data_IF_839794955187
#
_entry.id   IF_839794955187
#
_cell.length_a   1.000
_cell.length_b   1.000
_cell.length_c   1.000
_cell.angle_alpha   90.00
_cell.angle_beta   90.00
_cell.angle_gamma   90.00
#
_symmetry.space_group_name_H-M   'P 1'
#
loop_
_entity.id
_entity.type
_entity.pdbx_description
1 polymer ?
#
# COMPACT_ATOMS: atom_id res chain seq x y z
N UNK A 1 -27.06 -4.04 -15.38
CA UNK A 1 -25.79 -3.94 -14.66
C UNK A 1 -25.53 -3.05 -13.26
N UNK A 2 -25.86 -3.83 -12.22
CA UNK A 2 -25.92 -3.39 -10.67
C UNK A 2 -23.95 -2.83 -10.80
N UNK A 3 -23.71 -1.22 -10.68
CA UNK A 3 -22.33 -1.01 -10.89
C UNK A 3 -21.62 -1.73 -9.29
N UNK A 4 -20.77 -2.45 -9.51
CA UNK A 4 -19.94 -3.29 -8.41
C UNK A 4 -19.97 -2.10 -7.90
N UNK A 5 -19.82 -2.17 -6.10
CA UNK A 5 -19.97 -0.91 -5.14
C UNK A 5 -18.49 -1.38 -4.90
N UNK A 6 -17.42 -0.67 -5.33
CA UNK A 6 -15.69 -0.39 -5.07
C UNK A 6 -15.80 0.88 -4.19
N UNK A 7 -15.46 0.41 -2.76
CA UNK A 7 -15.56 1.48 -1.94
C UNK A 7 -13.52 2.18 -2.69
N UNK A 8 -13.57 3.50 -2.70
CA UNK A 8 -13.06 4.43 -3.34
C UNK A 8 -11.76 4.53 -1.91
N UNK A 9 -10.46 4.12 -2.36
CA UNK A 9 -9.76 4.75 -1.49
C UNK A 9 -7.95 5.52 -2.69
N UNK A 10 -7.04 6.05 -2.17
CA UNK A 10 -6.03 5.98 -2.23
C UNK A 10 -5.00 5.29 -1.79
N UNK A 11 -4.00 4.81 -2.01
CA UNK A 11 -2.40 4.47 -1.50
C UNK A 11 -1.08 4.72 -2.41
N UNK A 12 -0.03 4.91 -1.97
CA UNK A 12 0.76 5.38 -2.65
C UNK A 12 2.27 4.20 -1.92
N UNK A 13 2.71 3.91 -2.63
CA UNK A 13 4.36 3.55 -2.21
C UNK A 13 5.26 3.89 -3.05
N UNK A 14 6.79 4.07 -2.31
CA UNK A 14 7.93 5.07 -2.48
C UNK A 14 8.70 3.94 -2.70
N UNK A 15 9.93 3.39 -3.47
CA UNK A 15 11.44 3.29 -3.12
C UNK A 15 12.29 4.12 -2.73
N UNK A 16 13.41 4.36 -1.83
CA UNK A 16 14.42 5.44 -1.63
C UNK A 16 15.52 4.53 -1.27
N UNK A 17 16.50 5.42 -1.18
CA UNK A 17 17.81 4.71 -1.29
C UNK A 17 17.89 3.79 0.03
N UNK A 18 17.42 3.98 0.84
CA UNK A 18 17.62 3.10 2.27
C UNK A 18 16.10 2.40 2.51
N UNK A 19 15.56 2.32 1.99
CA UNK A 19 14.13 2.05 2.23
C UNK A 19 12.61 1.93 1.32
N UNK A 20 11.79 1.77 1.93
CA UNK A 20 10.80 1.96 1.30
C UNK A 20 9.47 2.97 2.25
N UNK A 21 8.78 3.86 1.53
CA UNK A 21 7.81 4.98 2.25
C UNK A 21 6.40 4.41 1.68
N UNK A 22 5.27 3.79 2.33
CA UNK A 22 3.87 4.02 1.93
C UNK A 22 3.37 5.29 2.88
N UNK A 23 2.17 5.69 1.47
CA UNK A 23 1.30 6.29 2.34
C UNK A 23 -0.67 6.13 2.23
N UNK A 24 -1.17 6.20 2.80
CA UNK A 24 -2.74 6.12 2.58
C UNK A 24 -3.72 6.99 3.52
N UNK A 25 -4.70 7.17 2.63
CA UNK A 25 -5.49 8.17 3.16
C UNK A 25 -6.46 7.53 3.81
N UNK A 26 -7.27 7.78 4.66
CA UNK A 26 -8.53 7.06 6.01
C UNK A 26 -9.88 7.37 5.85
N UNK A 27 -10.03 7.75 5.18
CA UNK A 27 -11.36 7.85 4.51
C UNK A 27 -11.82 6.79 3.96
N UNK A 28 -13.31 6.00 4.30
CA UNK A 28 -14.50 5.17 3.68
C UNK A 28 -15.65 6.09 3.49
N UNK A 29 -15.79 6.19 2.15
CA UNK A 29 -17.15 6.51 1.38
C UNK A 29 -17.67 5.03 0.52
N UNK A 30 -19.06 5.50 0.97
CA UNK A 30 -19.87 4.51 -0.25
C UNK A 30 -20.47 5.20 -1.29
N UNK A 31 -20.19 5.72 -2.22
CA UNK A 31 -20.75 6.97 -3.00
C UNK A 31 -20.32 8.41 -2.52
N UNK A 32 -21.40 8.90 -1.95
CA UNK A 32 -21.46 10.23 -1.43
C UNK A 32 -21.26 10.42 0.45
N UNK A 33 -21.52 9.26 0.46
CA UNK A 33 -21.70 9.05 2.12
C UNK A 33 -20.04 8.47 2.92
N UNK A 34 -19.71 9.57 3.25
CA UNK A 34 -18.61 9.33 4.44
C UNK A 34 -18.66 8.17 5.84
N UNK A 35 -18.52 7.13 5.52
CA UNK A 35 -18.55 6.51 6.39
C UNK A 35 -17.70 6.05 7.48
N UNK A 36 -16.33 6.08 7.23
CA UNK A 36 -15.40 6.67 8.73
C UNK A 36 -14.59 7.20 7.60
N UNK A 37 -13.74 8.21 8.93
CA UNK A 37 -12.46 8.86 8.63
C UNK A 37 -11.04 8.83 9.58
N UNK A 38 -11.30 7.31 9.80
CA UNK A 38 -9.87 6.50 11.07
C UNK A 38 -9.91 5.40 10.43
N UNK A 39 -10.05 4.95 9.01
CA UNK A 39 -9.89 3.55 8.51
C UNK A 39 -8.10 3.53 7.94
N UNK A 40 -7.09 2.77 8.93
CA UNK A 40 -5.94 2.33 8.41
C UNK A 40 -5.82 1.71 7.29
N UNK A 41 -5.34 2.14 6.34
CA UNK A 41 -4.90 1.19 4.61
C UNK A 41 -3.38 1.09 4.13
N UNK A 42 -2.59 1.25 5.94
CA UNK A 42 -1.19 0.51 5.77
C UNK A 42 -1.05 -0.25 6.75
N UNK A 43 -0.75 -1.31 6.64
CA UNK A 43 -0.12 -2.72 6.93
C UNK A 43 1.11 -3.09 7.27
N UNK A 44 1.64 -3.42 8.30
CA UNK A 44 3.32 -3.99 8.82
C UNK A 44 2.85 -5.49 8.92
N UNK A 45 3.84 -6.31 7.93
CA UNK A 45 3.83 -7.79 7.23
C UNK A 45 4.43 -8.29 8.00
N UNK A 46 5.79 -7.66 8.12
CA UNK A 46 6.53 -8.33 8.87
C UNK A 46 7.44 -6.73 9.67
N UNK A 47 8.69 -6.83 10.22
CA UNK A 47 9.32 -5.77 10.89
C UNK A 47 10.18 -5.20 9.58
N UNK A 48 10.18 -5.77 8.55
CA UNK A 48 11.22 -5.33 7.51
C UNK A 48 10.11 -5.40 5.91
N UNK A 49 8.73 -5.61 6.04
CA UNK A 49 7.89 -5.30 4.91
C UNK A 49 6.47 -5.17 5.42
N UNK A 50 6.49 -3.93 4.63
CA UNK A 50 4.75 -3.62 4.64
C UNK A 50 4.17 -3.33 3.11
N UNK A 51 3.06 -3.28 3.42
CA UNK A 51 1.94 -2.86 2.60
C UNK A 51 1.20 -1.48 2.72
N UNK A 52 0.76 -1.32 1.88
CA UNK A 52 -0.35 -0.03 1.47
C UNK A 52 -1.51 -0.84 0.43
N UNK A 53 -2.75 -0.72 0.94
CA UNK A 53 -3.79 -1.33 0.26
C UNK A 53 -5.11 -0.06 -0.26
N UNK A 54 -5.30 -0.14 -1.21
CA UNK A 54 -7.17 0.39 -1.78
C UNK A 54 -7.89 -0.32 -2.22
N UNK A 55 -9.54 -0.21 -1.32
CA UNK A 55 -10.32 -0.87 -2.18
C UNK A 55 -11.22 -1.09 -0.69
N UNK A 56 -11.47 -2.67 -0.85
CA UNK A 56 -12.70 -3.11 0.49
C UNK A 56 -11.70 -3.42 1.33
N UNK A 57 -12.49 -2.81 2.58
CA UNK A 57 -11.72 -2.85 4.00
C UNK A 57 -11.37 -3.99 4.81
N UNK A 58 -11.98 -4.87 4.43
CA UNK A 58 -12.44 -6.06 4.79
C UNK A 58 -11.47 -7.44 4.12
N UNK A 59 -11.20 -6.99 3.00
CA UNK A 59 -10.42 -7.86 1.87
C UNK A 59 -8.82 -7.19 2.08
N UNK A 60 -9.11 -6.45 2.61
CA UNK A 60 -7.45 -5.98 2.42
C UNK A 60 -7.06 -5.99 4.22
N UNK A 61 -7.99 -6.28 5.03
CA UNK A 61 -7.41 -6.84 6.07
C UNK A 61 -7.36 -8.35 6.79
N UNK A 62 -8.00 -9.23 6.20
CA UNK A 62 -8.19 -10.61 6.12
C UNK A 62 -6.39 -10.82 5.15
N UNK A 63 -6.37 -10.13 3.94
CA UNK A 63 -5.13 -10.86 3.13
C UNK A 63 -4.12 -10.14 4.05
N UNK A 64 -3.47 -9.23 4.72
CA UNK A 64 -2.37 -8.71 5.09
C UNK A 64 -2.42 -9.35 6.84
N UNK A 65 -3.85 -9.72 7.18
CA UNK A 65 -3.51 -10.77 8.30
C UNK A 65 -3.00 -11.99 8.48
N UNK A 66 -3.71 -13.04 7.04
CA UNK A 66 -3.58 -13.92 6.47
C UNK A 66 -2.05 -14.37 6.04
N UNK A 67 -1.65 -12.86 5.54
CA UNK A 67 0.02 -13.51 4.82
C UNK A 67 1.13 -13.02 5.64
N UNK A 68 0.55 -11.86 6.35
CA UNK A 68 1.85 -11.64 8.02
C UNK A 68 1.94 -13.23 9.02
N UNK A 69 0.59 -13.78 8.92
CA UNK A 69 1.13 -15.42 9.31
C UNK A 69 2.21 -16.12 9.14
N UNK A 70 1.25 -16.51 7.39
CA UNK A 70 2.31 -17.19 6.65
C UNK A 70 3.72 -16.76 6.75
N UNK A 71 4.52 -15.21 6.25
CA UNK A 71 4.99 -14.70 6.88
C UNK A 71 5.89 -15.20 8.07
N UNK A 72 5.37 -15.68 8.83
CA UNK A 72 5.92 -16.03 10.66
C UNK A 72 6.49 -17.11 10.30
N UNK A 73 5.35 -18.07 9.36
CA UNK A 73 6.06 -19.33 9.80
C UNK A 73 6.73 -19.79 8.73
N UNK A 74 7.29 -18.58 7.74
CA UNK A 74 7.97 -19.70 6.67
C UNK A 74 9.10 -18.46 7.31
N UNK A 75 9.19 -17.71 7.96
CA UNK A 75 10.65 -17.46 8.84
C UNK A 75 10.96 -18.41 9.51
N UNK A 76 10.21 -18.65 10.47
CA UNK A 76 10.57 -19.46 11.51
C UNK A 76 11.05 -21.11 11.02
N UNK A 77 10.85 -21.24 9.16
CA UNK A 77 10.99 -22.57 8.88
C UNK A 77 12.74 -22.29 8.05
N UNK A 78 12.88 -21.17 7.60
CA UNK A 78 14.03 -20.83 6.66
C UNK A 78 15.18 -19.85 7.86
N UNK A 79 14.56 -19.90 8.73
CA UNK A 79 15.70 -18.66 9.78
C UNK A 79 16.42 -17.70 8.83
N UNK A 80 15.61 -16.95 8.35
CA UNK A 80 16.08 -15.87 7.72
C UNK A 80 14.75 -15.05 7.69
N UNK A 81 15.00 -13.62 7.43
CA UNK A 81 14.19 -12.55 7.04
C UNK A 81 13.29 -13.08 5.60
N UNK A 82 11.70 -13.25 5.51
CA UNK A 82 10.73 -12.92 4.19
C UNK A 82 10.86 -11.96 3.70
N UNK A 83 11.98 -12.07 1.86
CA UNK A 83 12.18 -10.82 1.37
C UNK A 83 10.71 -10.37 0.85
N UNK A 84 10.43 -9.08 0.24
CA UNK A 84 9.30 -8.76 -0.36
C UNK A 84 8.57 -9.60 -1.83
N UNK A 85 9.61 -9.94 -2.83
CA UNK A 85 9.44 -10.65 -3.67
C UNK A 85 8.22 -12.05 -3.28
N UNK A 86 8.91 -13.01 -1.81
CA UNK A 86 8.61 -14.09 -1.35
C UNK A 86 7.13 -13.79 -0.67
N UNK A 87 6.65 -12.65 0.06
CA UNK A 87 5.52 -11.91 0.12
C UNK A 87 4.60 -11.11 -0.73
N UNK A 88 4.99 -11.29 -1.82
CA UNK A 88 4.13 -10.83 -2.97
C UNK A 88 3.90 -11.31 -3.77
N UNK A 89 4.12 -12.99 -3.68
CA UNK A 89 3.96 -14.10 -4.23
C UNK A 89 2.91 -14.67 -3.19
N UNK A 90 3.39 -14.56 -2.40
CA UNK A 90 2.06 -15.82 -1.24
C UNK A 90 0.92 -14.70 -1.68
N UNK A 91 0.91 -13.46 -1.40
CA UNK A 91 -0.25 -12.55 -1.75
C UNK A 91 -0.80 -12.47 -2.66
N UNK A 92 -0.25 -12.64 -3.86
CA UNK A 92 -0.83 -13.14 -5.48
C UNK A 92 -1.50 -14.78 -5.34
N UNK A 93 -1.08 -15.53 -5.02
CA UNK A 93 -1.20 -17.03 -4.60
C UNK A 93 -2.70 -16.82 -4.04
N UNK A 94 -3.22 -16.37 -3.14
CA UNK A 94 -4.03 -15.85 -2.58
C UNK A 94 -5.18 -15.42 -3.37
N UNK A 95 -4.58 -14.24 -3.96
CA UNK A 95 -5.81 -13.97 -4.63
C UNK A 95 -6.07 -14.02 -6.35
N UNK A 96 -5.17 -15.24 -6.41
CA UNK A 96 -4.98 -15.75 -7.73
C UNK A 96 -6.26 -17.45 -7.56
N UNK A 97 -6.30 -17.48 -6.40
CA UNK A 97 -6.82 -18.96 -5.80
C UNK A 97 -8.39 -18.23 -6.03
N UNK A 98 -8.73 -17.00 -5.33
CA UNK A 98 -10.11 -16.17 -5.60
C UNK A 98 -10.61 -15.23 -6.91
N UNK A 99 -9.73 -16.18 -8.02
CA UNK A 99 -10.12 -15.26 -9.25
C UNK A 99 -11.45 -14.76 -9.97
N UNK A 100 -12.10 -16.19 -9.19
CA UNK A 100 -13.45 -16.33 -9.70
C UNK A 100 -14.46 -15.08 -8.53
N UNK A 101 -13.96 -15.12 -7.75
CA UNK A 101 -14.94 -14.14 -6.80
C UNK A 101 -13.51 -13.49 -6.12
N UNK A 102 -12.85 -12.19 -6.68
CA UNK A 102 -11.60 -11.92 -6.19
C UNK A 102 -11.86 -11.15 -5.06
N UNK A 103 -10.78 -10.65 -4.32
CA UNK A 103 -11.18 -9.21 -3.27
C UNK A 103 -10.36 -8.54 -3.92
N UNK A 104 -11.66 -7.51 -3.90
CA UNK A 104 -11.69 -6.19 -4.00
C UNK A 104 -10.92 -5.57 -3.52
N UNK A 105 -9.73 -5.72 -3.62
CA UNK A 105 -8.27 -4.68 -3.43
C UNK A 105 -7.18 -4.84 -4.20
N UNK A 106 -6.55 -3.04 -4.35
CA UNK A 106 -5.32 -3.31 -5.02
C UNK A 106 -4.24 -3.47 -3.78
N UNK A 107 -2.97 -4.01 -4.00
CA UNK A 107 -1.91 -4.22 -2.71
C UNK A 107 -0.41 -3.48 -3.27
N UNK A 108 -0.04 -2.37 -2.54
CA UNK A 108 1.23 -1.76 -3.05
C UNK A 108 2.08 -2.78 -1.96
N UNK A 109 2.63 -3.88 -1.73
CA UNK A 109 4.09 -4.34 -0.63
C UNK A 109 5.49 -4.14 -1.19
N UNK A 110 6.27 -3.75 -0.16
CA UNK A 110 7.59 -3.70 -0.54
C UNK A 110 8.41 -3.87 0.99
N UNK A 111 9.44 -3.84 0.97
CA UNK A 111 10.49 -3.41 2.00
C UNK A 111 11.80 -3.87 1.79
N UNK A 112 12.55 -3.90 3.03
CA UNK A 112 14.20 -3.61 2.59
C UNK A 112 14.33 -5.07 3.61
N UNK A 113 14.95 -5.67 2.00
CA UNK A 113 15.85 -7.22 3.02
C UNK A 113 17.02 -7.71 1.85
N UNK A 114 17.84 -6.95 2.47
CA UNK A 114 19.21 -6.68 1.77
C UNK A 114 18.93 -5.07 0.47
N UNK A 115 17.74 -5.09 -0.23
CA UNK A 115 18.01 -4.08 -1.53
C UNK A 115 16.57 -3.38 -0.74
N UNK A 116 16.17 -2.23 -0.70
CA UNK A 116 14.21 -1.63 -1.05
C UNK A 116 14.02 -2.43 -2.15
N UNK A 117 12.90 -2.94 -2.44
CA UNK A 117 11.73 -3.74 -3.33
C UNK A 117 10.58 -3.39 -3.22
N UNK A 118 9.69 -3.03 -4.32
CA UNK A 118 8.35 -2.88 -4.18
C UNK A 118 7.75 -3.79 -5.22
N UNK A 119 6.42 -4.35 -4.97
CA UNK A 119 5.92 -4.76 -6.20
C UNK A 119 4.32 -4.38 -5.81
N UNK A 120 3.45 -4.24 -6.75
CA UNK A 120 2.28 -3.56 -7.17
C UNK A 120 1.29 -4.62 -7.42
N UNK A 121 0.46 -5.11 -6.65
CA UNK A 121 -0.59 -6.24 -7.24
C UNK A 121 -2.17 -5.84 -7.57
N UNK A 122 -2.67 -6.62 -8.42
CA UNK A 122 -3.79 -6.11 -8.86
C UNK A 122 -4.98 -7.43 -8.22
N UNK A 123 -6.39 -7.33 -8.43
CA UNK A 123 -6.92 -8.13 -7.52
C UNK A 123 -7.10 -9.34 -8.07
N UNK A 124 -6.44 -9.76 -9.05
CA UNK A 124 -6.32 -11.40 -9.68
C UNK A 124 -5.20 -11.88 -9.68
N UNK A 125 -4.09 -10.88 -8.78
CA UNK A 125 -3.00 -11.90 -7.94
C UNK A 125 -1.63 -11.48 -9.21
N UNK A 126 -1.70 -10.43 -10.08
CA UNK A 126 -0.75 -9.72 -11.08
C UNK A 126 0.14 -9.10 -10.10
N UNK A 127 1.81 -9.53 -9.85
CA UNK A 127 3.16 -9.15 -9.53
C UNK A 127 3.61 -8.33 -10.20
N UNK A 128 3.29 -6.75 -10.59
CA UNK A 128 4.37 -6.07 -10.87
C UNK A 128 5.87 -5.06 -10.20
N UNK A 129 6.97 -5.63 -10.64
CA UNK A 129 8.11 -4.96 -9.88
C UNK A 129 8.34 -3.21 -10.16
N UNK A 130 7.96 -2.29 -8.93
CA UNK A 130 7.93 -0.48 -9.64
C UNK A 130 8.67 0.00 -8.17
N UNK A 131 9.59 0.77 -8.55
CA UNK A 131 10.47 1.59 -7.88
C UNK A 131 9.15 2.80 -6.98
N UNK A 132 7.93 2.87 -8.02
CA UNK A 132 6.87 3.76 -6.87
C UNK A 132 5.39 3.70 -7.86
N UNK A 133 4.65 3.35 -7.13
CA UNK A 133 3.29 3.03 -7.51
C UNK A 133 2.19 4.12 -6.46
N UNK A 134 0.57 4.06 -7.69
CA UNK A 134 -0.49 4.66 -6.60
C UNK A 134 -1.43 3.46 -7.04
N UNK A 135 -2.29 3.35 -5.65
CA UNK A 135 -3.56 2.11 -6.50
C UNK A 135 -4.87 2.85 -5.63
N UNK A 136 -5.98 2.35 -6.25
CA UNK A 136 -7.38 3.17 -5.80
C UNK A 136 -7.98 3.95 -6.79
N UNK A 137 -8.95 4.51 -5.96
CA UNK A 137 -9.37 5.49 -7.07
C UNK A 137 -8.99 6.85 -7.54
N UNK A 138 -8.17 7.26 -6.45
CA UNK A 138 -7.04 8.54 -7.16
C UNK A 138 -5.61 8.41 -7.27
N UNK A 139 -5.66 6.91 -7.73
CA UNK A 139 -4.41 6.39 -8.39
C UNK A 139 -3.47 7.26 -9.58
N UNK A 140 -4.57 7.60 -10.20
CA UNK A 140 -4.13 8.65 -11.70
C UNK A 140 -3.74 10.15 -11.21
N UNK A 141 -4.04 10.72 -10.34
CA UNK A 141 -3.51 11.28 -9.42
C UNK A 141 -2.63 11.89 -9.43
N UNK A 142 -2.26 10.69 -8.07
CA UNK A 142 -0.82 10.48 -7.11
C UNK A 142 0.10 10.24 -8.46
N UNK A 143 -0.08 9.34 -9.12
CA UNK A 143 0.86 8.90 -10.00
C UNK A 143 1.59 10.57 -10.89
N UNK A 144 0.40 11.13 -11.51
CA UNK A 144 1.02 12.24 -12.16
C UNK A 144 2.09 13.11 -11.41
N UNK A 145 1.98 13.32 -9.66
CA UNK A 145 2.80 13.64 -8.93
C UNK A 145 4.14 12.93 -9.04
N UNK A 146 4.11 11.92 -9.00
CA UNK A 146 5.07 10.66 -8.78
C UNK A 146 6.08 10.97 -9.92
N UNK A 147 5.29 10.74 -11.04
CA UNK A 147 6.34 10.78 -12.39
C UNK A 147 6.49 12.07 -12.54
N UNK A 148 6.73 12.87 -11.71
CA UNK A 148 7.04 14.20 -12.55
C UNK A 148 8.02 14.68 -11.21
N UNK A 149 7.99 14.09 -9.85
CA UNK A 149 9.04 14.28 -8.98
C UNK A 149 9.88 13.39 -8.47
N UNK A 150 9.41 12.05 -8.60
CA UNK A 150 10.38 10.80 -8.33
C UNK A 150 11.52 10.95 -8.83
N UNK A 151 12.62 10.43 -7.81
CA UNK A 151 13.70 10.22 -7.95
C UNK A 151 14.66 9.07 -7.41
N UNK A 152 15.48 8.50 -8.47
CA UNK A 152 15.91 6.74 -7.57
C UNK A 152 17.07 7.48 -6.56
N UNK A 153 17.42 8.40 -6.20
CA UNK A 153 18.27 9.08 -5.13
C UNK A 153 17.86 9.84 -4.18
N UNK A 154 16.34 9.63 -4.22
CA UNK A 154 15.28 10.22 -2.57
C UNK A 154 16.48 9.86 -1.35
N UNK A 155 15.76 11.11 -0.52
CA UNK A 155 16.33 10.63 1.29
C UNK A 155 14.97 10.24 1.58
N UNK A 156 15.10 9.80 3.03
CA UNK A 156 13.50 9.19 3.31
C UNK A 156 12.80 10.23 3.79
N UNK A 157 13.37 11.37 3.93
CA UNK A 157 12.44 12.85 4.39
C UNK A 157 11.72 13.42 2.73
N UNK A 158 12.34 13.28 1.68
CA UNK A 158 11.99 13.49 0.54
C UNK A 158 10.69 12.67 -0.06
N UNK A 159 11.11 11.40 0.02
CA UNK A 159 10.36 10.68 -0.59
C UNK A 159 8.75 10.50 0.45
N UNK A 160 9.23 10.52 2.02
CA UNK A 160 7.67 10.87 2.63
C UNK A 160 7.34 11.92 2.39
N UNK A 161 7.47 13.41 2.12
CA UNK A 161 7.35 14.25 1.64
C UNK A 161 6.39 14.03 0.38
N UNK A 162 7.07 13.34 -1.03
CA UNK A 162 6.45 13.12 -1.86
C UNK A 162 5.43 12.46 -1.95
N UNK A 163 5.19 11.23 -1.01
CA UNK A 163 3.76 10.38 -1.11
C UNK A 163 2.99 11.33 -0.56
N UNK A 164 3.34 11.67 0.46
CA UNK A 164 1.84 13.21 1.44
C UNK A 164 1.58 13.62 0.48
N UNK A 165 2.42 14.91 -0.24
CA UNK A 165 2.11 15.50 -1.33
C UNK A 165 1.07 14.35 -2.71
N UNK A 166 1.54 13.10 -2.45
CA UNK A 166 0.69 12.26 -3.87
C UNK A 166 -0.54 12.41 -3.17
N UNK A 167 -0.76 11.72 -2.01
CA UNK A 167 -2.04 11.41 -1.17
C UNK A 167 -2.89 12.69 -1.23
N UNK A 168 -2.33 13.80 -0.76
CA UNK A 168 -2.95 15.20 -0.35
C UNK A 168 -3.43 15.29 -2.39
N UNK A 169 -2.60 15.75 -3.15
CA UNK A 169 -3.08 15.32 -4.65
C UNK A 169 -5.06 14.71 -4.47
N UNK A 170 -4.38 13.88 -4.34
CA UNK A 170 -5.66 12.54 -5.04
C UNK A 170 -6.63 13.32 -4.00
N UNK A 171 -7.00 13.72 -2.78
CA UNK A 171 -7.68 13.92 -2.25
C UNK A 171 -8.48 15.26 -2.50
N UNK A 172 -8.31 15.98 -2.81
CA UNK A 172 -8.55 17.18 -3.57
C UNK A 172 -9.65 16.96 -4.83
N UNK A 173 -9.18 16.11 -5.65
CA UNK A 173 -9.93 15.15 -6.71
C UNK A 173 -10.44 13.97 -6.88
N UNK A 174 -10.72 13.58 -5.88
CA UNK A 174 -11.36 12.08 -5.87
C UNK A 174 -11.93 12.10 -4.57
N UNK A 175 -13.34 11.89 -4.23
CA UNK A 175 -14.38 12.09 -3.57
C UNK A 175 -13.79 11.03 -2.14
N UNK A 176 -13.44 10.18 -2.27
CA UNK A 176 -13.75 9.21 -2.13
C UNK A 176 -12.47 8.71 -1.08
N UNK A 177 -11.29 9.46 -1.56
CA UNK A 177 -10.55 9.88 -0.72
C UNK A 177 -10.04 11.18 0.14
N UNK A 178 -9.43 11.25 1.47
CA UNK A 178 -9.38 12.31 2.08
C UNK A 178 -8.90 11.85 4.04
N UNK A 179 -9.47 13.12 4.48
CA UNK A 179 -9.27 13.17 5.91
C UNK A 179 -7.66 13.08 6.66
N UNK A 180 -7.23 11.77 7.28
CA UNK A 180 -6.01 12.07 7.89
C UNK A 180 -5.07 11.29 6.28
N UNK A 181 -3.42 11.15 6.56
CA UNK A 181 -2.32 10.38 6.00
C UNK A 181 -1.77 9.43 7.05
N UNK A 182 -1.74 8.38 6.99
CA UNK A 182 -1.16 7.50 7.42
C UNK A 182 0.20 7.37 6.58
N UNK A 183 0.97 7.29 7.21
CA UNK A 183 2.80 6.81 6.52
C UNK A 183 3.49 5.81 7.44
N UNK A 184 3.66 4.82 6.49
CA UNK A 184 4.24 3.69 7.02
C UNK A 184 5.70 4.02 6.34
N UNK A 185 7.14 4.19 7.00
CA UNK A 185 8.55 3.87 6.80
C UNK A 185 9.20 2.50 6.75
N UNK A 186 9.95 1.94 6.03
CA UNK A 186 10.62 0.73 6.75
C UNK A 186 12.22 0.80 6.28
N UNK A 187 12.79 1.03 7.04
CA UNK A 187 14.43 1.23 6.53
C UNK A 187 15.10 -0.04 7.01
N UNK A 188 16.54 0.14 7.44
CA UNK A 188 17.19 -0.83 8.17
C UNK A 188 17.16 -0.51 9.61
N UNK A 189 16.64 0.18 10.17
CA UNK A 189 16.02 0.58 11.78
C UNK A 189 14.78 0.18 12.12
N UNK A 190 14.07 -0.71 10.91
CA UNK A 190 12.70 -1.23 11.13
C UNK A 190 11.67 -0.41 10.58
N UNK A 191 10.53 -0.60 11.22
CA UNK A 191 9.10 0.02 11.11
C UNK A 191 9.01 1.28 11.71
N UNK A 192 8.56 2.37 11.00
CA UNK A 192 8.20 3.76 11.76
C UNK A 192 6.67 4.30 11.35
N UNK A 193 5.67 4.16 12.05
CA UNK A 193 4.17 4.71 11.37
C UNK A 193 4.02 6.59 12.01
N UNK A 194 3.63 6.81 11.17
CA UNK A 194 3.14 8.39 11.45
C UNK A 194 1.95 8.55 10.95
N UNK A 195 1.26 9.74 11.44
CA UNK A 195 -0.14 10.28 10.62
C UNK A 195 0.20 11.70 10.60
N UNK A 196 -0.55 12.17 9.71
CA UNK A 196 -1.00 13.57 9.05
C UNK A 196 -2.29 13.97 8.95
N UNK A 197 -2.50 14.98 9.47
CA UNK A 197 -3.64 15.63 8.95
C UNK A 197 -3.65 16.28 7.50
N UNK A 198 -4.71 15.77 6.86
CA UNK A 198 -4.73 16.64 5.21
C UNK A 198 -5.43 17.95 5.94
N UNK A 199 -4.70 18.89 5.69
CA UNK A 199 -5.22 20.76 6.03
C UNK A 199 -6.29 21.30 4.44
#
# INVERSE_FOLDING_TARGET
MTAMYMPGATAVGITYNEGVVFASERRIAYGNFVVSKTTKKTFVITPQVGAACAGLVADMQILSLQVSALAKIRKMEIKREVPPNTIAKMMSNMMYERRFFPLLTQVIVGGLVGKPTMYTLDPLGSVLPDDYAAVGTGAETALGILDQQYKKELNEAEATDLAVKSIRAASLRDSASGDNIDVLVINKDGTKETAEKIA
#
